data_IF_394038520161
#
_entry.id   IF_394038520161
#
_cell.length_a   1.000
_cell.length_b   1.000
_cell.length_c   1.000
_cell.angle_alpha   90.00
_cell.angle_beta   90.00
_cell.angle_gamma   90.00
#
_symmetry.space_group_name_H-M   'P 1'
#
loop_
_entity.id
_entity.type
_entity.pdbx_description
1 polymer ?
#
# COMPACT_ATOMS: atom_id res chain seq x y z
N UNK A 1 -11.88 -4.55 22.75
CA UNK A 1 -11.39 -5.69 21.90
C UNK A 1 -10.56 -4.92 20.80
N UNK A 2 -9.24 -5.73 21.26
CA UNK A 2 -7.56 -5.10 20.97
C UNK A 2 -7.55 -6.31 19.42
N UNK A 3 -7.28 -5.53 18.81
CA UNK A 3 -6.99 -6.45 16.84
C UNK A 3 -5.71 -6.34 16.53
N UNK A 4 -4.79 -7.07 16.24
CA UNK A 4 -3.73 -7.15 15.96
C UNK A 4 -3.82 -7.53 13.92
N UNK A 5 -3.07 -5.81 13.17
CA UNK A 5 -3.20 -5.84 11.65
C UNK A 5 -1.90 -6.86 11.17
N UNK A 6 -1.52 -7.05 10.40
CA UNK A 6 -0.59 -7.76 10.16
C UNK A 6 -0.32 -7.56 8.65
N UNK A 7 0.47 -7.12 8.02
CA UNK A 7 1.10 -6.61 6.75
C UNK A 7 2.15 -6.87 6.47
N UNK A 8 1.95 -7.30 5.36
CA UNK A 8 3.71 -7.79 4.73
C UNK A 8 3.63 -7.65 3.07
N UNK A 9 3.91 -6.64 2.60
CA UNK A 9 3.66 -5.77 1.06
C UNK A 9 4.31 -6.16 0.17
N UNK A 10 4.25 -6.26 -1.14
CA UNK A 10 4.94 -6.50 -2.27
C UNK A 10 6.19 -5.64 -2.61
N UNK A 11 6.67 -4.78 -1.83
CA UNK A 11 7.88 -3.81 -1.45
C UNK A 11 8.80 -5.02 -0.91
N UNK A 12 8.02 -5.94 -0.31
CA UNK A 12 9.33 -7.11 0.21
C UNK A 12 10.11 -6.52 1.36
N UNK A 13 9.36 -5.52 2.63
CA UNK A 13 10.58 -4.48 3.06
C UNK A 13 10.86 -5.08 4.30
N UNK A 14 9.58 -5.79 4.48
CA UNK A 14 9.09 -6.36 5.92
C UNK A 14 7.61 -6.70 6.39
N UNK A 15 7.57 -6.76 7.66
CA UNK A 15 6.65 -6.92 8.05
C UNK A 15 5.94 -5.74 9.22
N UNK A 16 4.97 -5.16 9.10
CA UNK A 16 4.08 -4.23 9.72
C UNK A 16 3.09 -4.85 10.70
N UNK A 17 3.25 -4.69 11.94
CA UNK A 17 2.00 -4.86 12.43
C UNK A 17 1.30 -3.54 13.48
N UNK A 18 0.17 -3.32 13.35
CA UNK A 18 -0.48 -2.13 14.15
C UNK A 18 -1.72 -3.04 15.07
N UNK A 19 -1.64 -2.73 16.60
CA UNK A 19 -2.58 -2.94 17.60
C UNK A 19 -4.14 -2.16 17.66
N UNK A 20 -4.96 -2.14 17.25
CA UNK A 20 -5.89 -1.28 17.23
C UNK A 20 -6.99 -1.26 18.48
N UNK A 21 -6.93 -0.92 19.49
CA UNK A 21 -8.40 -0.98 20.27
C UNK A 21 -9.55 -0.53 19.84
N UNK A 22 -10.54 -1.02 19.74
CA UNK A 22 -12.07 -0.67 19.42
C UNK A 22 -12.88 -1.15 20.69
N UNK A 23 -13.46 0.27 21.00
CA UNK A 23 -14.68 0.97 22.23
C UNK A 23 -15.56 1.06 21.50
N UNK A 24 -16.85 1.33 22.36
CA UNK A 24 -18.23 2.25 22.12
C UNK A 24 -17.77 3.60 21.57
N UNK A 25 -16.50 3.81 22.21
CA UNK A 25 -16.46 5.78 21.62
C UNK A 25 -15.42 5.81 20.38
N UNK A 26 -15.36 4.36 19.67
CA UNK A 26 -14.51 4.29 18.35
C UNK A 26 -13.24 3.79 18.16
N UNK A 27 -11.96 3.86 17.70
CA UNK A 27 -10.77 2.96 17.68
C UNK A 27 -9.87 4.09 18.21
N UNK A 28 -8.68 3.47 17.98
CA UNK A 28 -7.51 3.87 18.65
C UNK A 28 -5.85 2.85 18.73
N UNK A 29 -4.99 3.71 18.21
CA UNK A 29 -4.32 2.94 17.42
C UNK A 29 -3.29 2.41 18.81
N UNK A 30 -3.00 1.46 19.56
CA UNK A 30 -2.49 1.50 20.65
C UNK A 30 -0.63 1.73 20.67
N UNK A 31 -0.37 0.42 19.43
CA UNK A 31 0.87 -0.07 19.22
C UNK A 31 1.21 -0.03 17.40
N UNK A 32 2.68 0.52 17.14
CA UNK A 32 2.66 -0.09 15.43
C UNK A 32 4.56 -0.53 15.76
N UNK A 33 4.90 -1.58 15.11
CA UNK A 33 6.52 -1.86 14.41
C UNK A 33 6.41 -2.47 13.36
N UNK A 34 7.41 -2.25 12.47
CA UNK A 34 7.81 -2.60 11.65
C UNK A 34 9.26 -3.53 11.96
N UNK A 35 9.13 -4.50 11.48
CA UNK A 35 10.13 -5.64 11.46
C UNK A 35 10.66 -5.79 9.87
N UNK A 36 12.20 -5.51 9.91
CA UNK A 36 12.38 -5.25 8.60
C UNK A 36 12.32 -7.09 8.04
N UNK A 37 12.84 -7.94 7.01
CA UNK A 37 12.94 -8.88 6.58
C UNK A 37 14.48 -8.72 6.11
N UNK A 38 15.57 -10.03 6.38
CA UNK A 38 16.46 -9.82 6.06
C UNK A 38 16.97 -10.05 4.34
N UNK A 39 17.80 -9.79 4.16
CA UNK A 39 18.69 -9.92 2.60
C UNK A 39 18.03 -11.28 2.00
N UNK A 40 18.35 -12.52 2.79
CA UNK A 40 18.07 -14.11 2.42
C UNK A 40 16.53 -13.79 2.45
N UNK A 41 15.87 -13.31 3.35
CA UNK A 41 13.87 -13.73 3.35
C UNK A 41 13.54 -12.58 2.06
N UNK A 42 13.99 -12.05 2.06
CA UNK A 42 13.63 -10.89 0.10
C UNK A 42 14.03 -11.11 -0.52
N UNK A 43 15.04 -11.85 -0.85
CA UNK A 43 15.57 -12.57 -1.98
C UNK A 43 14.81 -13.92 -2.15
N UNK A 44 14.70 -14.60 -1.04
CA UNK A 44 13.39 -15.89 -1.49
C UNK A 44 12.42 -15.58 -1.93
N UNK A 45 11.71 -14.66 -1.08
CA UNK A 45 10.45 -14.25 -1.28
C UNK A 45 10.40 -13.88 -2.81
N UNK A 46 11.23 -12.87 -2.99
CA UNK A 46 11.61 -12.17 -4.35
C UNK A 46 11.24 -13.67 -5.78
N UNK A 47 12.65 -14.78 -5.49
CA UNK A 47 12.72 -15.64 -6.38
C UNK A 47 11.27 -16.37 -6.84
N UNK A 48 10.15 -16.16 -5.98
CA UNK A 48 8.89 -16.99 -5.96
C UNK A 48 7.88 -16.08 -6.14
N UNK A 49 8.21 -15.07 -6.45
CA UNK A 49 6.52 -13.78 -6.73
C UNK A 49 6.82 -13.60 -7.79
N UNK A 50 5.41 -13.79 -8.42
CA UNK A 50 5.47 -14.22 -10.35
C UNK A 50 6.27 -14.72 -11.13
N UNK A 51 6.79 -15.32 -10.50
CA UNK A 51 7.57 -16.47 -10.89
C UNK A 51 7.15 -17.86 -11.03
N UNK A 52 8.02 -19.10 -12.31
CA UNK A 52 7.75 -20.19 -11.90
C UNK A 52 8.56 -20.49 -10.77
N UNK A 53 8.11 -21.44 -10.19
CA UNK A 53 8.53 -22.31 -8.70
C UNK A 53 8.13 -23.55 -8.54
N UNK A 54 8.82 -24.82 -7.63
CA UNK A 54 8.10 -25.44 -6.98
C UNK A 54 7.22 -25.30 -6.23
N UNK A 55 5.84 -26.22 -6.36
CA UNK A 55 5.00 -26.44 -4.98
C UNK A 55 5.75 -26.43 -3.32
N UNK A 56 6.92 -27.18 -3.76
CA UNK A 56 7.40 -27.31 -2.37
C UNK A 56 7.76 -26.14 -1.72
N UNK A 57 8.43 -25.29 -2.75
CA UNK A 57 9.49 -23.61 -2.00
C UNK A 57 8.16 -23.11 -1.86
N UNK A 58 6.75 -22.54 -2.35
CA UNK A 58 5.87 -22.68 -2.09
C UNK A 58 5.25 -22.37 -0.56
N UNK A 59 4.80 -24.31 0.10
CA UNK A 59 5.05 -24.72 0.70
C UNK A 59 5.59 -24.44 1.94
N UNK A 60 6.86 -24.19 1.39
CA UNK A 60 8.13 -24.11 2.77
C UNK A 60 7.96 -22.65 3.21
N UNK A 61 7.97 -21.71 2.09
CA UNK A 61 7.57 -19.91 2.23
C UNK A 61 6.26 -19.80 3.41
N UNK A 62 5.00 -20.36 2.85
CA UNK A 62 3.75 -20.42 3.70
C UNK A 62 4.11 -20.70 5.24
N UNK A 63 4.93 -21.99 5.79
CA UNK A 63 5.08 -21.90 7.40
C UNK A 63 6.18 -21.06 7.67
N UNK A 64 7.19 -20.89 6.51
CA UNK A 64 8.33 -19.90 7.13
C UNK A 64 7.84 -18.69 7.36
N UNK A 65 6.96 -18.20 6.70
CA UNK A 65 6.26 -16.67 6.93
C UNK A 65 5.23 -16.36 8.53
N UNK A 66 4.50 -17.96 8.35
CA UNK A 66 3.84 -17.53 9.38
C UNK A 66 4.43 -17.71 11.17
N UNK A 67 5.73 -18.51 11.11
CA UNK A 67 6.64 -18.39 12.04
C UNK A 67 7.12 -17.38 12.31
N UNK A 68 7.53 -16.35 10.98
CA UNK A 68 8.17 -15.01 11.16
C UNK A 68 6.95 -14.23 11.55
N UNK A 69 5.67 -14.11 11.06
CA UNK A 69 4.79 -13.73 11.74
C UNK A 69 4.26 -13.36 12.94
N UNK A 70 4.26 -14.48 13.98
CA UNK A 70 4.28 -14.94 15.47
C UNK A 70 5.37 -14.61 15.96
N UNK A 71 6.69 -14.54 15.34
CA UNK A 71 7.89 -14.01 15.87
C UNK A 71 7.61 -12.43 15.97
N UNK A 72 7.49 -11.80 15.02
CA UNK A 72 6.73 -10.26 14.86
C UNK A 72 5.56 -10.07 16.05
N UNK A 73 4.73 -10.72 16.32
CA UNK A 73 3.77 -10.75 17.47
C UNK A 73 4.38 -10.82 18.23
N UNK A 74 5.44 -11.25 19.12
CA UNK A 74 6.21 -11.47 20.11
C UNK A 74 6.55 -10.37 20.75
N UNK A 75 6.90 -9.34 19.44
CA UNK A 75 7.50 -7.95 19.73
C UNK A 75 6.32 -7.21 20.69
N UNK A 76 5.11 -7.46 20.36
CA UNK A 76 4.21 -6.61 20.94
C UNK A 76 4.51 -6.32 22.46
N UNK A 77 3.93 -5.30 22.89
CA UNK A 77 4.09 -5.15 24.69
C UNK A 77 2.29 -5.52 24.95
N UNK A 78 1.42 -4.82 23.76
CA UNK A 78 0.45 -4.78 23.58
C UNK A 78 -0.85 -6.36 23.67
N UNK A 79 -1.36 -6.68 24.85
CA UNK A 79 -1.99 -8.35 24.40
C UNK A 79 -3.45 -8.06 23.29
N UNK A 80 -3.43 -9.00 22.45
CA UNK A 80 -4.50 -8.67 21.71
C UNK A 80 -5.66 -9.94 22.10
N UNK A 81 -6.71 -9.71 21.00
CA UNK A 81 -7.73 -10.90 21.22
C UNK A 81 -7.92 -11.19 20.35
N UNK A 82 -7.57 -10.64 18.91
CA UNK A 82 -8.13 -11.32 17.75
C UNK A 82 -6.44 -10.64 16.58
N UNK A 83 -6.22 -11.78 15.54
CA UNK A 83 -5.05 -11.49 14.86
C UNK A 83 -5.36 -11.44 13.32
N UNK A 84 -5.70 -10.28 12.30
CA UNK A 84 -6.08 -9.77 10.67
C UNK A 84 -4.39 -10.36 10.29
N UNK A 85 -3.94 -11.03 9.80
CA UNK A 85 -2.78 -11.47 8.86
C UNK A 85 -3.17 -11.35 7.09
N UNK A 86 -2.90 -10.11 6.64
CA UNK A 86 -3.00 -10.42 5.57
C UNK A 86 -1.88 -11.33 4.73
N UNK A 87 -0.98 -11.80 4.99
CA UNK A 87 -0.02 -12.56 4.33
C UNK A 87 0.88 -11.98 3.28
N UNK A 88 1.89 -12.35 2.84
CA UNK A 88 2.26 -11.75 1.70
C UNK A 88 2.18 -12.39 0.36
N UNK A 89 1.39 -11.51 -0.03
CA UNK A 89 0.91 -11.67 -1.69
C UNK A 89 2.25 -12.32 -2.80
N UNK A 90 2.29 -13.23 -3.50
CA UNK A 90 3.04 -14.19 -3.87
C UNK A 90 2.72 -14.10 -5.71
N UNK A 91 1.37 -13.93 -5.50
CA UNK A 91 0.89 -14.01 -7.27
C UNK A 91 -0.58 -13.54 -6.97
N UNK A 92 -1.21 -12.42 -8.25
CA UNK A 92 -2.43 -11.90 -7.91
C UNK A 92 -2.51 -11.72 -9.76
N UNK A 93 -3.42 -12.11 -10.24
CA UNK A 93 -4.04 -11.70 -11.10
C UNK A 93 -6.06 -11.99 -11.23
N UNK A 94 -6.45 -11.70 -12.45
CA UNK A 94 -7.81 -11.33 -12.32
C UNK A 94 -8.36 -13.04 -11.83
N UNK A 95 -9.25 -13.10 -11.28
CA UNK A 95 -9.56 -14.33 -10.95
C UNK A 95 -8.87 -15.32 -9.96
N UNK A 96 -7.66 -15.12 -9.52
CA UNK A 96 -7.03 -15.70 -8.97
C UNK A 96 -5.72 -14.67 -7.97
N UNK A 97 -5.69 -16.00 -6.97
CA UNK A 97 -4.50 -14.71 -6.36
C UNK A 97 -4.16 -15.66 -4.81
N UNK A 98 -2.83 -15.37 -4.52
CA UNK A 98 -2.30 -16.45 -3.67
C UNK A 98 -1.56 -15.07 -2.47
N UNK A 99 -1.82 -15.38 -1.45
CA UNK A 99 -1.07 -14.59 -0.07
C UNK A 99 -0.51 -16.09 0.69
N UNK A 100 1.00 -15.98 0.71
CA UNK A 100 1.14 -16.57 1.79
C UNK A 100 1.68 -16.20 3.45
N UNK A 101 1.76 -17.00 4.70
CA UNK A 101 1.52 -16.88 5.66
C UNK A 101 0.36 -17.81 6.30
N UNK A 102 1.00 -19.30 6.65
CA UNK A 102 0.19 -20.20 7.23
C UNK A 102 -0.80 -19.58 8.51
N UNK A 103 -2.01 -19.37 8.59
CA UNK A 103 -2.54 -19.26 10.12
C UNK A 103 -2.61 -20.02 10.81
N UNK A 104 -2.41 -21.30 10.77
CA UNK A 104 -2.58 -22.37 11.98
C UNK A 104 -1.22 -21.89 12.89
N UNK A 105 0.00 -21.70 12.03
CA UNK A 105 0.74 -21.62 12.86
C UNK A 105 0.80 -20.81 13.83
N UNK A 106 0.67 -19.36 12.90
CA UNK A 106 0.56 -18.04 13.62
C UNK A 106 -0.43 -18.23 14.93
N UNK A 107 -1.90 -18.73 15.11
CA UNK A 107 -2.86 -19.07 15.50
C UNK A 107 -2.39 -19.88 17.00
N UNK A 108 -1.65 -21.22 16.44
CA UNK A 108 -0.80 -21.96 17.71
C UNK A 108 0.28 -21.11 18.12
N UNK A 109 0.74 -20.55 17.63
CA UNK A 109 2.12 -20.01 18.50
C UNK A 109 1.50 -18.53 19.29
N UNK A 110 0.54 -17.75 19.04
CA UNK A 110 0.22 -16.73 20.00
C UNK A 110 -1.27 -17.18 20.83
N UNK A 111 -1.87 -18.43 20.77
CA UNK A 111 -2.88 -18.78 21.11
C UNK A 111 -4.26 -17.66 21.03
N UNK A 112 -4.50 -17.12 19.62
CA UNK A 112 -4.78 -16.54 19.50
C UNK A 112 -5.53 -16.46 18.08
N UNK A 113 -7.13 -16.39 17.79
CA UNK A 113 -7.48 -16.76 16.41
C UNK A 113 -7.20 -15.63 15.63
N UNK A 114 -7.25 -16.55 14.22
CA UNK A 114 -6.46 -15.67 13.42
C UNK A 114 -7.20 -15.42 12.17
N UNK A 115 -7.73 -14.12 11.71
CA UNK A 115 -8.58 -13.98 10.48
C UNK A 115 -7.39 -13.72 9.00
N UNK A 116 -7.42 -14.79 8.12
CA UNK A 116 -6.47 -14.71 6.65
C UNK A 116 -7.21 -14.67 5.45
N UNK A 117 -6.54 -14.88 4.51
CA UNK A 117 -7.66 -15.11 2.90
C UNK A 117 -8.35 -14.12 2.59
N UNK A 118 -7.94 -13.22 3.26
CA UNK A 118 -9.14 -11.62 2.52
C UNK A 118 -9.73 -11.34 1.43
N UNK A 119 -8.88 -12.19 0.27
CA UNK A 119 -9.04 -11.66 -1.75
C UNK A 119 -9.98 -12.67 -1.79
N UNK A 120 -10.06 -14.12 -1.73
CA UNK A 120 -10.74 -15.16 -2.07
C UNK A 120 -12.12 -15.07 -2.43
N UNK A 121 -12.86 -14.06 -1.04
CA UNK A 121 -14.25 -14.07 -0.93
C UNK A 121 -14.65 -13.67 -1.68
N UNK A 122 -14.36 -12.27 -2.33
CA UNK A 122 -14.26 -10.72 -3.12
C UNK A 122 -14.17 -11.08 -4.49
N UNK A 123 -13.13 -12.18 -4.70
CA UNK A 123 -13.43 -12.84 -6.09
C UNK A 123 -14.45 -13.83 -6.54
N UNK A 124 -14.77 -14.67 -5.43
CA UNK A 124 -16.04 -15.14 -5.50
C UNK A 124 -17.11 -14.48 -5.88
N UNK A 125 -17.34 -13.31 -4.99
CA UNK A 125 -18.40 -12.96 -5.88
C UNK A 125 -18.27 -11.44 -6.81
N UNK A 126 -17.10 -12.25 -7.50
CA UNK A 126 -17.02 -11.31 -9.17
C UNK A 126 -16.61 -10.29 -8.79
N UNK A 127 -15.13 -9.74 -8.12
CA UNK A 127 -14.53 -8.48 -7.80
C UNK A 127 -13.08 -9.14 -8.04
N UNK A 128 -12.11 -8.54 -7.96
CA UNK A 128 -10.89 -8.61 -8.68
C UNK A 128 -9.60 -9.03 -7.04
N UNK A 129 -10.42 -8.71 -6.08
CA UNK A 129 -9.72 -9.01 -4.45
C UNK A 129 -8.96 -8.41 -4.13
N UNK A 130 -8.91 -7.19 -4.76
CA UNK A 130 -7.98 -5.93 -4.56
C UNK A 130 -8.51 -4.67 -5.36
N UNK A 131 -8.78 -3.64 -4.77
CA UNK A 131 -7.90 -3.23 -3.24
C UNK A 131 -8.83 -3.01 -2.34
N UNK A 132 -8.38 -3.55 -1.30
CA UNK A 132 -8.98 -4.31 0.04
C UNK A 132 -9.13 -2.94 0.56
N UNK A 133 -8.23 -2.03 0.78
CA UNK A 133 -8.23 -0.76 2.12
C UNK A 133 -8.86 0.35 1.50
N UNK A 134 -9.44 0.74 0.25
CA UNK A 134 -10.60 1.13 0.12
C UNK A 134 -11.60 1.52 1.10
N UNK A 135 -12.19 0.21 1.79
CA UNK A 135 -13.10 -0.28 2.51
C UNK A 135 -12.70 0.90 3.52
N UNK A 136 -11.63 0.95 4.13
CA UNK A 136 -10.98 1.09 5.27
C UNK A 136 -11.04 2.25 5.23
N UNK A 137 -10.32 3.34 4.24
CA UNK A 137 -10.53 4.17 3.59
C UNK A 137 -11.58 5.14 3.95
N UNK A 138 -12.84 4.45 3.15
CA UNK A 138 -14.34 5.02 3.38
C UNK A 138 -14.45 5.17 5.00
N UNK A 139 -14.45 3.87 5.81
CA UNK A 139 -14.31 3.66 6.78
C UNK A 139 -14.18 4.92 7.99
N UNK A 140 -13.12 5.37 7.81
CA UNK A 140 -11.79 6.07 8.37
C UNK A 140 -12.21 7.47 8.02
N UNK A 141 -12.52 7.81 6.89
CA UNK A 141 -12.13 9.41 6.21
C UNK A 141 -13.47 9.50 5.98
N UNK A 142 -14.35 9.13 5.43
CA UNK A 142 -15.64 10.06 4.38
C UNK A 142 -16.11 10.66 5.62
N UNK A 143 -16.47 11.91 4.79
CA UNK A 143 -16.65 12.97 5.96
C UNK A 143 -18.03 13.28 5.00
N UNK A 144 -19.18 14.07 5.73
CA UNK A 144 -20.44 14.61 5.47
C UNK A 144 -20.69 15.56 4.60
N UNK A 145 -19.39 16.85 4.75
CA UNK A 145 -19.31 17.56 3.50
C UNK A 145 -18.53 17.85 2.71
N UNK A 146 -17.45 17.17 3.25
CA UNK A 146 -15.74 17.18 2.64
C UNK A 146 -15.56 16.12 1.27
N UNK A 147 -15.30 15.95 0.17
CA UNK A 147 -14.83 15.55 -0.70
C UNK A 147 -13.05 15.59 0.28
N UNK A 148 -13.02 14.24 0.00
CA UNK A 148 -11.53 13.83 0.78
C UNK A 148 -11.16 12.77 0.09
N UNK A 149 -10.09 12.71 -0.50
CA UNK A 149 -8.75 12.00 -1.36
C UNK A 149 -8.07 10.69 -0.18
N UNK A 150 -8.12 9.79 0.37
CA UNK A 150 -7.03 8.97 0.60
C UNK A 150 -6.04 8.78 -0.08
N UNK A 151 -4.59 8.83 -0.10
CA UNK A 151 -3.46 8.84 -0.91
C UNK A 151 -2.71 7.38 0.25
N UNK A 152 -2.23 6.70 -0.90
CA UNK A 152 -1.37 5.80 -0.41
C UNK A 152 0.21 6.27 -1.65
N UNK A 153 1.26 6.56 -1.11
CA UNK A 153 2.25 6.33 -1.91
C UNK A 153 3.52 5.52 -2.02
N UNK A 154 3.31 4.57 -2.11
CA UNK A 154 4.14 3.21 -1.92
C UNK A 154 4.98 3.29 -3.49
N UNK A 155 5.50 2.18 -3.62
CA UNK A 155 5.91 1.98 -4.83
C UNK A 155 5.23 2.36 -6.46
N UNK A 156 3.80 2.42 -6.25
CA UNK A 156 2.87 2.97 -7.00
C UNK A 156 2.17 3.74 -6.25
N UNK A 157 1.85 4.85 -6.30
CA UNK A 157 0.72 5.47 -5.90
C UNK A 157 -0.91 5.67 -5.97
N UNK A 158 -1.60 5.08 -5.29
CA UNK A 158 -2.92 5.18 -5.35
C UNK A 158 -4.02 5.73 -4.63
N UNK A 159 -4.97 6.20 -5.00
CA UNK A 159 -5.99 7.17 -4.04
C UNK A 159 -7.65 6.40 -3.84
N UNK A 160 -8.39 6.67 -2.90
CA UNK A 160 -9.53 6.59 -2.81
C UNK A 160 -10.23 7.77 -2.86
N UNK A 161 -11.19 7.95 -3.75
CA UNK A 161 -11.99 9.41 -3.57
C UNK A 161 -13.02 9.06 -2.63
N UNK A 162 -13.17 9.63 -1.81
CA UNK A 162 -14.39 10.19 -1.14
C UNK A 162 -15.31 11.14 -0.99
N UNK A 163 -16.39 11.16 -1.86
CA UNK A 163 -17.01 12.13 -2.22
C UNK A 163 -18.76 12.12 -0.78
N UNK A 164 -18.73 12.96 -0.70
CA UNK A 164 -20.20 12.92 0.13
C UNK A 164 -21.39 12.56 -0.65
N UNK A 165 -22.24 11.32 -0.34
CA UNK A 165 -23.68 10.89 -1.00
C UNK A 165 -23.14 10.25 -2.37
N UNK A 166 -21.75 9.82 -2.64
CA UNK A 166 -21.39 8.44 -3.90
C UNK A 166 -20.57 7.25 -2.91
N UNK A 167 -20.54 6.55 -3.97
CA UNK A 167 -19.49 5.59 -3.65
C UNK A 167 -17.89 5.83 -3.82
N UNK A 168 -17.17 5.49 -3.09
CA UNK A 168 -15.82 5.69 -3.14
C UNK A 168 -15.55 4.76 -4.28
N UNK A 169 -14.71 5.88 -4.99
CA UNK A 169 -13.66 5.28 -6.60
C UNK A 169 -12.30 5.08 -6.39
N UNK A 170 -11.74 3.86 -6.06
CA UNK A 170 -10.21 3.52 -5.93
C UNK A 170 -9.31 3.63 -7.57
N UNK A 171 -8.34 4.29 -7.19
CA UNK A 171 -7.67 3.36 -8.75
C UNK A 171 -6.27 3.94 -8.47
N UNK A 172 -4.96 3.49 -9.24
CA UNK A 172 -3.90 4.19 -9.04
C UNK A 172 -3.37 5.09 -9.98
N UNK A 173 -2.72 6.11 -9.57
CA UNK A 173 -2.51 7.87 -9.81
C UNK A 173 -1.53 7.56 -10.93
N UNK A 174 -0.18 6.54 -11.06
CA UNK A 174 1.10 6.47 -11.21
C UNK A 174 2.21 5.84 -10.60
N UNK A 175 3.82 6.02 -11.24
CA UNK A 175 4.39 5.61 -10.14
C UNK A 175 4.18 6.83 -8.73
N UNK A 176 4.48 5.83 -7.81
CA UNK A 176 5.09 6.50 -6.45
C UNK A 176 6.60 6.37 -5.97
N UNK A 177 7.69 5.40 -5.38
CA UNK A 177 8.63 5.72 -4.93
C UNK A 177 9.28 4.68 -6.06
N UNK A 178 8.51 3.92 -6.78
CA UNK A 178 9.66 2.83 -7.54
C UNK A 178 10.33 2.94 -8.59
N UNK A 179 10.29 4.37 -9.23
CA UNK A 179 11.12 4.99 -10.03
C UNK A 179 12.08 5.78 -9.58
N UNK A 180 11.66 6.46 -8.48
CA UNK A 180 12.60 7.07 -7.24
C UNK A 180 13.78 6.45 -6.88
N UNK A 181 13.22 5.26 -6.14
CA UNK A 181 14.34 4.13 -5.43
C UNK A 181 15.15 3.38 -6.72
N UNK A 182 14.69 3.31 -7.38
CA UNK A 182 16.03 3.17 -9.01
C UNK A 182 16.58 3.50 -9.23
N UNK A 183 16.53 5.27 -9.75
CA UNK A 183 17.27 6.30 -9.93
C UNK A 183 18.31 6.25 -8.76
N UNK A 184 17.71 5.92 -7.28
CA UNK A 184 18.77 6.43 -6.23
C UNK A 184 19.78 5.33 -6.34
N UNK A 185 19.47 4.32 -5.92
CA UNK A 185 20.28 2.99 -6.82
C UNK A 185 21.10 3.71 -7.56
N UNK A 186 20.92 3.64 -9.12
CA UNK A 186 21.66 4.44 -9.78
C UNK A 186 22.72 5.15 -9.67
N UNK A 187 21.93 6.08 -8.91
CA UNK A 187 23.15 7.77 -8.48
C UNK A 187 23.57 7.53 -7.72
N UNK A 188 23.35 6.66 -6.45
CA UNK A 188 24.28 5.87 -5.46
C UNK A 188 25.60 5.27 -5.78
N UNK A 189 25.19 4.39 -6.99
CA UNK A 189 25.88 3.36 -7.46
C UNK A 189 26.02 1.93 -6.43
N UNK A 190 24.56 1.89 -5.96
CA UNK A 190 24.28 0.56 -5.12
C UNK A 190 24.42 0.98 -3.94
N UNK A 191 24.76 1.92 -3.07
CA UNK A 191 24.81 2.20 -1.89
C UNK A 191 23.48 2.53 -1.25
N UNK A 192 22.34 3.15 -2.11
CA UNK A 192 21.19 3.18 -1.23
C UNK A 192 20.00 2.65 -2.42
N UNK A 193 19.08 2.08 -1.74
CA UNK A 193 18.15 1.80 -2.06
C UNK A 193 16.54 2.63 -2.42
N UNK A 194 16.58 3.91 -1.62
CA UNK A 194 15.73 4.99 -1.98
C UNK A 194 16.49 6.42 -1.51
N UNK A 195 15.75 7.29 -1.86
CA UNK A 195 16.34 8.95 -1.43
C UNK A 195 15.92 9.34 -0.57
N UNK A 196 16.21 9.07 0.60
CA UNK A 196 16.34 9.93 2.20
C UNK A 196 15.76 10.77 2.55
N UNK A 197 14.78 11.84 2.42
CA UNK A 197 14.67 13.58 2.81
C UNK A 197 14.84 13.84 1.45
N UNK A 198 14.44 13.17 0.48
CA UNK A 198 15.16 13.76 -1.02
C UNK A 198 16.01 14.55 -1.60
N UNK A 199 17.27 14.12 0.14
CA UNK A 199 18.43 14.64 -0.90
C UNK A 199 19.41 14.33 -1.87
N UNK A 200 18.88 13.61 -2.87
CA UNK A 200 19.51 13.60 -3.82
C UNK A 200 18.72 13.95 -4.77
N UNK A 201 17.09 14.31 -5.05
CA UNK A 201 16.39 14.70 -5.72
C UNK A 201 16.82 16.48 -5.96
N UNK A 202 17.09 16.89 -4.31
CA UNK A 202 17.37 18.37 -4.52
C UNK A 202 18.89 19.30 -4.81
N UNK A 203 19.09 17.91 -5.04
CA UNK A 203 20.44 18.37 -6.20
C UNK A 203 20.48 18.87 -7.37
N UNK A 204 19.26 17.65 -8.06
CA UNK A 204 18.94 18.06 -9.34
C UNK A 204 17.68 19.29 -9.41
N UNK A 205 17.96 19.72 -10.75
CA UNK A 205 16.29 20.49 -11.35
C UNK A 205 15.85 19.35 -12.09
N UNK A 206 14.25 19.96 -11.81
CA UNK A 206 13.62 19.51 -12.52
C UNK A 206 13.45 19.38 -14.19
N UNK A 207 13.45 18.79 -15.29
CA UNK A 207 13.75 18.77 -16.38
C UNK A 207 12.35 18.78 -17.10
N UNK A 208 11.66 20.03 -17.19
CA UNK A 208 10.05 20.41 -17.84
C UNK A 208 10.15 19.69 -18.77
N UNK A 209 10.29 19.60 -20.15
CA UNK A 209 10.48 19.12 -21.48
C UNK A 209 10.03 17.56 -21.01
N UNK A 210 10.73 17.28 -20.48
CA UNK A 210 10.95 15.64 -20.08
C UNK A 210 9.70 15.09 -19.22
N UNK A 211 9.21 15.80 -17.95
CA UNK A 211 7.76 15.74 -17.18
C UNK A 211 7.15 16.11 -17.78
N UNK A 212 6.60 17.15 -19.11
CA UNK A 212 5.37 17.10 -19.78
C UNK A 212 5.60 15.71 -21.13
N UNK A 213 6.32 15.42 -21.12
CA UNK A 213 6.25 14.09 -22.42
C UNK A 213 5.76 13.24 -21.54
N UNK A 214 6.55 12.54 -20.19
CA UNK A 214 6.20 11.32 -19.62
C UNK A 214 5.37 11.80 -19.38
N UNK A 215 3.98 12.96 -18.69
CA UNK A 215 2.61 13.15 -18.03
C UNK A 215 1.94 12.58 -19.24
N UNK A 216 2.14 13.01 -20.70
CA UNK A 216 1.86 12.98 -21.84
C UNK A 216 1.57 11.38 -22.52
N UNK A 217 1.69 10.49 -21.88
CA UNK A 217 1.54 9.63 -21.39
C UNK A 217 0.07 8.52 -21.72
N UNK A 218 -0.59 8.11 -22.49
CA UNK A 218 -1.76 7.58 -22.80
C UNK A 218 -2.22 6.96 -21.06
N UNK A 219 -1.23 6.51 -20.14
CA UNK A 219 -1.81 5.88 -19.23
C UNK A 219 -2.47 7.46 -17.97
N UNK A 220 -2.00 8.34 -18.12
CA UNK A 220 -2.17 9.50 -17.20
C UNK A 220 -4.14 9.88 -17.87
N UNK A 221 -4.27 9.50 -19.39
CA UNK A 221 -5.56 10.45 -19.67
C UNK A 221 -6.56 9.32 -19.70
N UNK A 222 -6.18 7.94 -19.10
CA UNK A 222 -7.15 7.14 -18.98
C UNK A 222 -8.40 7.84 -17.95
N UNK A 223 -9.39 7.30 -18.16
CA UNK A 223 -10.46 7.24 -16.85
C UNK A 223 -10.40 6.39 -15.76
N UNK A 224 -10.59 6.89 -14.62
CA UNK A 224 -10.79 5.90 -13.62
C UNK A 224 -12.17 5.05 -13.27
N UNK A 225 -12.11 3.79 -13.14
CA UNK A 225 -10.71 2.97 -12.32
C UNK A 225 -9.96 2.65 -13.15
N UNK A 226 -8.78 2.99 -12.89
CA UNK A 226 -7.27 2.58 -14.00
C UNK A 226 -6.25 1.52 -12.78
N UNK A 227 -5.20 0.96 -13.45
CA UNK A 227 -4.52 0.21 -12.55
C UNK A 227 -3.07 0.29 -13.32
N UNK A 228 -1.83 0.09 -12.74
CA UNK A 228 -0.34 0.20 -13.43
C UNK A 228 0.50 -0.55 -11.68
N UNK A 229 1.75 -0.83 -12.58
CA UNK A 229 2.52 -2.01 -11.62
C UNK A 229 3.90 -1.38 -12.05
N UNK A 230 4.79 -2.25 -12.01
CA UNK A 230 6.05 -2.90 -12.07
C UNK A 230 6.69 -2.95 -13.47
N UNK A 231 5.32 -3.55 -14.40
CA UNK A 231 5.55 -3.81 -15.74
C UNK A 231 5.85 -2.25 -16.74
N UNK A 232 4.90 -1.33 -16.01
CA UNK A 232 5.00 0.14 -16.58
C UNK A 232 6.19 0.93 -16.47
N UNK A 233 6.20 0.82 -14.85
CA UNK A 233 7.03 1.82 -14.07
C UNK A 233 8.69 0.78 -13.47
N UNK A 234 8.74 -0.24 -14.21
CA UNK A 234 9.92 -0.97 -13.43
C UNK A 234 11.38 -0.46 -13.98
N UNK A 235 12.22 -1.62 -14.31
CA UNK A 235 13.65 -1.48 -14.59
C UNK A 235 13.56 -0.93 -16.57
N UNK A 236 12.72 -1.38 -17.05
CA UNK A 236 12.68 -0.56 -18.76
C UNK A 236 12.18 0.77 -18.76
N UNK A 237 11.38 1.23 -17.97
CA UNK A 237 11.18 3.03 -17.76
C UNK A 237 12.19 3.66 -17.28
N UNK A 238 13.06 3.03 -16.02
CA UNK A 238 14.14 3.87 -15.55
C UNK A 238 15.19 3.56 -16.65
N UNK A 239 15.22 2.20 -17.55
CA UNK A 239 16.31 2.09 -18.24
C UNK A 239 15.87 3.46 -19.81
N UNK A 240 14.94 3.40 -19.67
CA UNK A 240 14.26 4.30 -20.70
C UNK A 240 14.78 6.07 -20.64
N UNK A 241 14.48 6.44 -19.26
CA UNK A 241 14.88 7.71 -19.15
C UNK A 241 16.32 8.19 -18.73
N UNK A 242 17.16 6.59 -18.22
CA UNK A 242 19.10 7.07 -18.19
C UNK A 242 18.99 7.01 -20.09
N UNK A 243 18.26 6.93 -20.48
CA UNK A 243 18.95 6.62 -22.31
C UNK A 243 18.82 8.29 -22.74
N UNK A 244 17.84 9.37 -22.40
CA UNK A 244 17.32 10.58 -22.10
C UNK A 244 18.64 11.36 -22.33
N UNK A 245 20.37 11.00 -21.56
CA UNK A 245 20.73 11.55 -21.12
C UNK A 245 20.88 13.10 -20.74
N UNK A 246 19.66 13.07 -19.51
CA UNK A 246 19.69 14.15 -18.79
C UNK A 246 20.20 13.65 -17.74
N UNK A 247 20.54 14.79 -16.57
CA UNK A 247 21.80 14.37 -15.55
C UNK A 247 20.93 13.57 -14.39
N UNK A 248 21.53 12.58 -13.89
CA UNK A 248 21.31 11.97 -12.98
C UNK A 248 20.59 12.24 -11.63
N UNK A 249 21.03 13.61 -11.24
CA UNK A 249 20.00 14.41 -10.46
C UNK A 249 18.77 15.17 -11.03
N UNK A 250 19.01 15.51 -12.05
CA UNK A 250 18.02 16.62 -12.23
C UNK A 250 16.44 15.09 -12.73
N UNK A 251 17.23 13.93 -13.21
CA UNK A 251 15.91 12.45 -12.86
C UNK A 251 15.30 12.39 -12.51
N UNK A 252 16.64 12.41 -10.99
CA UNK A 252 15.66 12.24 -9.37
C UNK A 252 15.18 12.95 -9.35
N UNK A 253 15.05 15.09 -9.83
CA UNK A 253 13.84 15.84 -9.29
C UNK A 253 12.74 15.91 -10.31
N UNK A 254 13.24 15.65 -11.60
CA UNK A 254 11.95 15.10 -12.44
C UNK A 254 10.87 13.87 -11.89
N UNK A 255 11.56 12.67 -12.06
CA UNK A 255 10.65 11.79 -11.22
C UNK A 255 10.16 11.49 -9.96
N UNK A 256 10.40 12.68 -9.28
CA UNK A 256 10.26 12.98 -7.98
C UNK A 256 8.64 14.01 -8.24
N UNK A 257 9.04 14.94 -9.62
CA UNK A 257 8.35 16.27 -9.78
C UNK A 257 6.91 15.19 -10.57
N UNK A 258 7.19 14.18 -10.88
CA UNK A 258 5.92 12.78 -11.54
C UNK A 258 5.45 12.29 -10.71
N UNK A 259 5.95 11.62 -9.67
CA UNK A 259 4.67 11.45 -9.15
C UNK A 259 3.92 12.35 -8.30
N UNK A 260 4.28 13.28 -7.88
CA UNK A 260 3.36 14.52 -7.51
C UNK A 260 2.40 15.17 -8.56
N UNK A 261 3.54 15.10 -9.26
CA UNK A 261 2.16 16.12 -10.87
C UNK A 261 1.31 14.60 -11.24
N UNK A 262 1.33 13.43 -11.40
CA UNK A 262 0.09 12.55 -11.55
C UNK A 262 -0.92 12.12 -10.71
N UNK A 263 -0.53 12.83 -9.61
CA UNK A 263 -1.38 12.63 -8.22
C UNK A 263 -1.80 13.57 -8.44
N UNK A 264 -1.49 14.99 -8.40
CA UNK A 264 -2.27 15.92 -8.49
C UNK A 264 -3.46 15.89 -9.62
N UNK A 265 -2.65 15.80 -10.68
CA UNK A 265 -3.36 15.90 -11.92
C UNK A 265 -4.67 14.71 -11.80
N UNK A 266 -4.76 13.80 -10.95
CA UNK A 266 -6.06 12.17 -10.56
C UNK A 266 -7.29 12.57 -9.59
N UNK A 267 -6.73 13.93 -8.38
CA UNK A 267 -7.42 14.21 -7.73
C UNK A 267 -8.03 15.52 -7.56
N UNK A 268 -7.89 16.00 -8.92
CA UNK A 268 -8.31 17.79 -9.10
C UNK A 268 -9.46 17.74 -7.99
N UNK A 269 -9.94 18.95 -7.47
CA UNK A 269 -11.29 19.62 -6.87
C UNK A 269 -11.21 18.61 -5.34
N UNK A 270 -10.25 18.11 -4.54
CA UNK A 270 -10.59 17.65 -3.30
C UNK A 270 -10.30 18.72 -2.43
N UNK A 271 -11.34 18.64 -0.96
CA UNK A 271 -10.61 19.60 -0.03
C UNK A 271 -9.47 19.17 0.70
N UNK A 272 -9.77 18.14 0.89
CA UNK A 272 -8.69 16.83 2.00
C UNK A 272 -8.14 16.25 1.36
N UNK A 273 -6.48 15.85 1.13
CA UNK A 273 -5.60 14.84 0.53
C UNK A 273 -5.13 13.99 2.21
N UNK A 274 -5.46 13.05 2.03
CA UNK A 274 -5.11 12.37 3.34
C UNK A 274 -3.91 11.50 2.77
N UNK A 275 -2.71 11.67 3.22
CA UNK A 275 -1.71 11.39 2.88
C UNK A 275 -1.06 9.81 3.23
N UNK A 276 -0.76 8.76 3.10
CA UNK A 276 -0.07 7.85 3.78
C UNK A 276 1.39 7.25 3.00
N UNK A 277 1.56 5.94 3.68
CA UNK A 277 2.76 5.42 2.92
C UNK A 277 3.94 5.52 2.91
N UNK A 278 5.28 5.42 2.23
CA UNK A 278 6.49 5.85 2.43
C UNK A 278 7.15 6.77 1.85
N UNK A 279 6.39 7.33 0.62
CA UNK A 279 6.22 8.32 0.10
C UNK A 279 6.43 9.90 0.80
N UNK A 280 5.27 9.84 1.62
CA UNK A 280 5.24 10.90 2.47
C UNK A 280 6.46 11.46 3.31
N UNK A 281 7.39 10.44 3.34
CA UNK A 281 8.74 10.85 4.26
C UNK A 281 9.65 11.61 3.09
N UNK A 282 9.09 11.68 1.77
CA UNK A 282 9.71 12.39 0.37
C UNK A 282 9.04 14.22 0.98
N UNK A 283 10.05 14.81 1.32
CA UNK A 283 9.19 15.99 1.27
C UNK A 283 9.02 16.95 0.17
N UNK A 284 9.81 16.72 -0.75
CA UNK A 284 9.75 17.40 -2.10
C UNK A 284 8.36 16.99 -2.47
N UNK A 285 8.05 15.16 -2.62
CA UNK A 285 6.83 15.05 -2.75
C UNK A 285 5.64 15.88 -2.50
N UNK A 286 5.60 15.90 -0.81
CA UNK A 286 4.75 16.86 -0.31
C UNK A 286 4.59 18.07 -0.67
N UNK A 287 5.68 18.92 -0.67
CA UNK A 287 5.91 20.26 -1.01
C UNK A 287 5.37 20.77 -2.38
N UNK A 288 5.25 19.59 -3.39
CA UNK A 288 4.87 19.54 -4.90
C UNK A 288 3.31 19.64 -4.65
N UNK A 289 3.10 18.67 -3.72
CA UNK A 289 1.95 17.89 -3.86
C UNK A 289 1.03 19.12 -3.64
N UNK A 290 1.65 20.03 -2.32
CA UNK A 290 0.40 21.01 -1.87
C UNK A 290 0.67 22.50 -2.70
N UNK A 291 1.90 22.37 -3.77
CA UNK A 291 1.75 23.70 -4.67
C UNK A 291 1.12 23.40 -6.08
N UNK A 292 0.81 22.21 -6.31
CA UNK A 292 0.10 21.53 -7.08
C UNK A 292 -1.32 21.25 -7.37
N UNK A 293 -1.78 21.58 -5.23
CA UNK A 293 -2.93 21.58 -5.28
C UNK A 293 -3.83 22.50 -4.19
N UNK A 294 -3.71 23.96 -4.99
CA UNK A 294 -3.89 25.40 -4.60
C UNK A 294 -5.38 25.07 -3.71
N UNK A 295 -5.87 25.36 -2.55
CA UNK A 295 -6.82 25.20 -2.04
C UNK A 295 -7.21 24.21 -1.78
N UNK A 296 -6.42 22.57 -1.70
CA UNK A 296 -6.73 21.44 -0.98
C UNK A 296 -5.72 21.52 0.22
N UNK A 297 -5.91 20.95 1.10
CA UNK A 297 -5.32 21.03 2.43
C UNK A 297 -4.31 19.48 2.51
N UNK A 298 -3.44 19.52 2.01
CA UNK A 298 -2.42 18.48 2.45
C UNK A 298 -2.40 17.71 3.33
N UNK A 299 -2.54 16.79 3.79
CA UNK A 299 -2.15 16.52 5.26
C UNK A 299 -1.71 14.95 5.36
N UNK A 300 -1.69 14.14 6.54
CA UNK A 300 -1.53 12.99 6.44
C UNK A 300 -2.15 12.33 7.26
N UNK A 301 -1.88 10.56 7.66
CA UNK A 301 -3.43 9.85 7.94
C UNK A 301 -2.82 10.44 9.86
N UNK A 302 -1.34 11.17 10.02
CA UNK A 302 -0.78 10.82 11.05
C UNK A 302 -2.22 11.95 12.19
N UNK A 303 -2.27 12.75 10.90
CA UNK A 303 -3.12 13.67 11.91
C UNK A 303 -4.54 12.85 12.12
N UNK A 304 -4.69 11.72 11.75
CA UNK A 304 -6.09 11.23 12.24
C UNK A 304 -5.62 9.99 13.18
N UNK A 305 -4.34 10.35 14.06
CA UNK A 305 -4.05 8.75 14.81
C UNK A 305 -3.08 8.03 14.05
N UNK A 306 -3.11 7.68 12.55
CA UNK A 306 -2.83 6.61 12.12
C UNK A 306 -1.04 6.82 11.61
N UNK A 307 0.18 6.57 12.20
CA UNK A 307 1.41 7.11 11.46
C UNK A 307 1.09 6.43 10.01
N UNK A 308 2.36 7.11 8.81
CA UNK A 308 2.30 7.15 7.71
C UNK A 308 2.23 5.59 7.55
N UNK A 309 3.07 5.23 8.00
CA UNK A 309 3.71 3.64 7.79
C UNK A 309 2.87 2.57 8.35
N UNK A 310 1.78 2.71 9.39
CA UNK A 310 0.75 2.04 9.75
C UNK A 310 -0.43 1.87 9.23
N UNK A 311 -0.68 2.62 8.18
CA UNK A 311 -2.35 2.62 7.21
C UNK A 311 -2.45 1.26 7.14
N UNK A 312 -2.06 0.34 6.62
CA UNK A 312 -2.30 -0.82 5.86
C UNK A 312 -2.39 -1.82 7.13
N UNK A 313 -1.30 -1.57 7.98
CA UNK A 313 -1.69 -3.21 9.00
C UNK A 313 -2.77 -2.21 9.93
N UNK A 314 -3.11 -1.22 10.18
CA UNK A 314 -4.40 -0.70 10.69
C UNK A 314 -5.53 -1.24 9.66
N UNK A 315 -5.57 -1.27 8.53
CA UNK A 315 -6.65 -1.41 7.93
C UNK A 315 -7.26 -3.19 8.17
N UNK A 316 -5.76 -4.01 8.25
CA UNK A 316 -6.38 -5.28 8.37
C UNK A 316 -6.12 -5.54 9.51
N UNK A 317 -6.22 -5.23 10.35
CA UNK A 317 -6.83 -4.81 11.71
C UNK A 317 -8.63 -4.87 11.68
N UNK A 318 -8.93 -3.56 11.00
CA UNK A 318 -10.28 -3.01 10.90
C UNK A 318 -10.67 -4.29 9.80
N UNK A 319 -10.11 -4.63 8.86
CA UNK A 319 -10.57 -6.25 8.14
C UNK A 319 -11.40 -7.53 8.88
N UNK A 320 -10.19 -8.00 9.72
CA UNK A 320 -10.57 -8.76 10.96
C UNK A 320 -11.17 -8.55 11.58
N UNK A 321 -11.70 -7.55 11.95
CA UNK A 321 -12.91 -6.94 12.93
C UNK A 321 -14.09 -7.45 12.40
N UNK A 322 -14.29 -6.75 11.28
CA UNK A 322 -15.16 -6.76 10.21
C UNK A 322 -15.79 -8.44 10.36
N UNK A 323 -15.03 -9.27 9.47
CA UNK A 323 -15.07 -10.92 9.67
C UNK A 323 -15.17 -11.13 10.82
N UNK A 324 -14.64 -10.96 11.92
CA UNK A 324 -14.91 -11.84 13.30
C UNK A 324 -16.48 -11.16 13.39
N UNK A 325 -17.12 -9.83 13.53
CA UNK A 325 -18.32 -9.54 13.62
C UNK A 325 -19.77 -10.14 12.35
N UNK A 326 -19.05 -11.41 11.71
CA UNK A 326 -19.56 -11.26 10.25
C UNK A 326 -19.87 -10.17 9.54
N UNK A 327 -19.33 -9.22 9.50
CA UNK A 327 -20.18 -7.73 8.59
C UNK A 327 -18.96 -7.86 7.12
N UNK A 328 -19.67 -7.24 6.20
CA UNK A 328 -18.99 -7.15 4.84
C UNK A 328 -17.44 -6.31 5.21
N UNK A 329 -16.59 -6.76 4.36
CA UNK A 329 -15.30 -6.06 4.37
C UNK A 329 -14.78 -5.74 3.01
N UNK A 330 -15.23 -5.77 2.11
CA UNK A 330 -15.25 -5.14 0.66
C UNK A 330 -16.32 -4.05 0.18
N UNK A 331 -15.36 -3.40 -0.49
CA UNK A 331 -16.22 -2.10 -1.61
C UNK A 331 -16.42 -2.39 -2.84
N UNK A 332 -17.46 -3.07 -3.13
CA UNK A 332 -17.87 -3.30 -4.35
C UNK A 332 -17.46 -2.15 -5.89
N UNK A 333 -17.63 -0.84 -5.28
CA UNK A 333 -17.35 0.12 -6.59
C UNK A 333 -15.91 0.44 -6.39
N UNK A 334 -14.68 -0.39 -6.00
CA UNK A 334 -13.29 -0.48 -5.89
C UNK A 334 -13.05 -1.75 -6.34
N UNK A 335 -13.50 -2.76 -5.95
CA UNK A 335 -12.93 -3.77 -6.46
C UNK A 335 -13.95 -4.60 -7.39
N UNK A 336 -14.95 -4.30 -7.97
CA UNK A 336 -15.87 -4.53 -9.23
C UNK A 336 -16.67 -6.32 -8.75
N UNK A 337 -16.62 -6.29 -7.19
CA UNK A 337 -17.45 -7.58 -6.65
C UNK A 337 -19.12 -7.20 -7.15
N UNK A 338 -20.21 -8.30 -7.69
CA UNK A 338 -21.15 -7.91 -7.70
C UNK A 338 -22.29 -7.43 -6.08
N UNK A 339 -21.65 -7.69 -5.12
CA UNK A 339 -21.70 -7.26 -3.81
C UNK A 339 -20.98 -7.27 -2.76
N UNK A 340 -21.36 -6.58 -1.72
CA UNK A 340 -20.18 -6.81 -0.34
C UNK A 340 -20.98 -8.10 0.14
N UNK A 341 -19.06 -8.57 0.55
CA UNK A 341 -19.05 -10.18 1.47
C UNK A 341 -18.51 -9.99 2.71
N UNK A 342 -18.47 -10.47 3.30
CA UNK A 342 -17.54 -10.98 4.56
C UNK A 342 -16.23 -11.40 3.68
N UNK A 343 -15.28 -10.46 4.31
CA UNK A 343 -13.65 -11.22 3.96
C UNK A 343 -13.12 -12.49 4.85
N UNK A 344 -12.50 -12.96 4.41
CA UNK A 344 -11.19 -13.99 5.00
C UNK A 344 -12.13 -14.68 5.85
N UNK A 345 -10.91 -16.05 6.19
CA UNK A 345 -11.43 -16.98 7.22
C UNK A 345 -10.77 -16.99 8.64
N UNK A 346 -11.31 -17.74 9.41
CA UNK A 346 -11.25 -17.52 10.87
C UNK A 346 -10.06 -19.07 11.27
N UNK A 347 -9.37 -18.75 11.60
CA UNK A 347 -8.22 -20.14 11.83
C UNK A 347 -8.54 -19.69 13.91
N UNK A 348 -9.12 -20.86 14.09
CA UNK A 348 -9.15 -20.61 15.91
C UNK A 348 -7.82 -20.76 16.90
#
# INVERSE_FOLDING_TARGET
MRVAGIMSGTSLDGISVAVVEFSKGGWTLLEHIDVPYTKATRGGLLSISNAPTHTAEIARWNFRLGELYAKAMGKLRTPVDLIGCHGQTVFHEKGCTLQLGEAAILAERTGKPVVSNFRPRDIAAGGQGAPLVPFVDDLLFRHKKLRRVALNIGGIANVTVLEPGRDAVAFDTGPGNMVIDQLAWVVSKGKQTYDRGAKLARQGEVNRALLADLLAAPYFKKPAPKSCGREQYGREFVAGLLATQVPLLDLMATATALTAASIAASVAVAEELIAAGGGTLNPMIMAHLAALLPGTRVTTTAEFGIPVMAKEAVAFAMLARQTWLRRPGNLPSATGARRAVILGQITP
#
